data_IF_515570819278
#
_entry.id   IF_515570819278
#
_cell.length_a   1.000
_cell.length_b   1.000
_cell.length_c   1.000
_cell.angle_alpha   90.00
_cell.angle_beta   90.00
_cell.angle_gamma   90.00
#
_symmetry.space_group_name_H-M   'P 1'
#
loop_
_entity.id
_entity.type
_entity.pdbx_description
1 polymer ?
#
# COMPACT_ATOMS: atom_id res chain seq x y z
N UNK A 1 -3.57 -29.95 13.43
CA UNK A 1 -3.43 -29.84 11.79
C UNK A 1 -4.18 -29.78 10.93
N UNK A 2 -4.19 -28.53 10.21
CA UNK A 2 -5.39 -28.03 8.66
C UNK A 2 -4.64 -28.93 8.01
N UNK A 3 -5.33 -30.16 6.79
CA UNK A 3 -5.49 -30.71 5.68
C UNK A 3 -4.98 -29.48 4.66
N UNK A 4 -3.80 -29.95 4.13
CA UNK A 4 -3.28 -29.07 2.52
C UNK A 4 -4.49 -28.89 1.61
N UNK A 5 -5.60 -29.96 1.42
CA UNK A 5 -6.58 -29.35 0.82
C UNK A 5 -7.45 -28.38 1.47
N UNK A 6 -7.79 -28.22 2.45
CA UNK A 6 -8.92 -27.55 2.54
C UNK A 6 -8.17 -26.05 2.15
N UNK A 7 -7.11 -25.99 2.69
CA UNK A 7 -6.02 -24.67 1.87
C UNK A 7 -6.54 -24.07 0.04
N UNK A 8 -6.49 -25.27 -0.32
CA UNK A 8 -6.64 -24.83 -1.75
C UNK A 8 -8.20 -24.51 -2.20
N UNK A 9 -8.74 -25.31 -1.44
CA UNK A 9 -10.18 -25.00 -1.89
C UNK A 9 -10.71 -23.80 -1.51
N UNK A 10 -10.01 -23.20 -0.28
CA UNK A 10 -10.15 -21.64 0.45
C UNK A 10 -9.99 -21.14 -0.40
N UNK A 11 -8.78 -21.07 -1.09
CA UNK A 11 -7.87 -20.24 -1.84
C UNK A 11 -8.61 -20.16 -3.60
N UNK A 12 -9.16 -21.07 -3.99
CA UNK A 12 -10.29 -21.34 -5.37
C UNK A 12 -11.02 -20.51 -4.97
N UNK A 13 -11.65 -20.85 -3.75
CA UNK A 13 -13.36 -19.70 -3.66
C UNK A 13 -12.58 -18.30 -3.62
N UNK A 14 -11.56 -18.03 -2.47
CA UNK A 14 -11.50 -16.57 -2.76
C UNK A 14 -10.90 -15.92 -3.90
N UNK A 15 -10.36 -16.66 -4.39
CA UNK A 15 -10.16 -16.30 -5.77
C UNK A 15 -11.12 -16.10 -6.99
N UNK A 16 -11.96 -16.96 -7.02
CA UNK A 16 -13.33 -17.08 -7.60
C UNK A 16 -14.14 -15.36 -7.20
N UNK A 17 -14.49 -15.60 -6.04
CA UNK A 17 -14.85 -14.16 -5.31
C UNK A 17 -14.60 -13.04 -5.21
N UNK A 18 -12.91 -12.94 -5.49
CA UNK A 18 -12.55 -11.74 -6.08
C UNK A 18 -12.79 -11.11 -7.35
N UNK A 19 -12.53 -12.58 -8.31
CA UNK A 19 -12.49 -12.03 -9.54
C UNK A 19 -14.40 -11.81 -10.01
N UNK A 20 -15.26 -12.47 -9.40
CA UNK A 20 -16.85 -11.98 -9.53
C UNK A 20 -16.71 -10.30 -9.12
N UNK A 21 -16.17 -10.03 -7.72
CA UNK A 21 -16.27 -8.82 -7.40
C UNK A 21 -15.28 -7.31 -8.58
N UNK A 22 -14.34 -7.81 -8.64
CA UNK A 22 -13.81 -6.71 -9.81
C UNK A 22 -14.72 -7.23 -11.31
N UNK A 23 -15.65 -7.43 -11.96
CA UNK A 23 -16.18 -8.13 -13.05
C UNK A 23 -14.88 -9.36 -14.00
N UNK A 24 -14.05 -9.76 -13.16
CA UNK A 24 -13.05 -10.38 -13.99
C UNK A 24 -13.77 -11.76 -14.87
N UNK A 25 -13.52 -11.81 -15.82
CA UNK A 25 -14.13 -13.18 -16.44
C UNK A 25 -13.02 -14.25 -16.42
N UNK A 26 -13.79 -15.71 -15.88
CA UNK A 26 -13.24 -16.54 -15.22
C UNK A 26 -12.33 -17.45 -16.73
N UNK A 27 -12.65 -17.08 -18.10
CA UNK A 27 -11.81 -18.09 -19.05
C UNK A 27 -11.13 -17.55 -19.93
N UNK A 28 -10.57 -16.06 -19.76
CA UNK A 28 -8.78 -15.67 -19.80
C UNK A 28 -8.22 -16.92 -19.50
N UNK A 29 -7.42 -16.86 -20.75
CA UNK A 29 -5.72 -17.83 -20.30
C UNK A 29 -5.00 -17.00 -19.87
N UNK A 30 -4.83 -15.41 -19.63
CA UNK A 30 -4.19 -14.27 -19.33
C UNK A 30 -4.60 -13.44 -19.02
N UNK A 31 -4.38 -12.47 -17.84
CA UNK A 31 -4.68 -11.26 -17.05
C UNK A 31 -3.39 -10.46 -17.60
N UNK A 32 -3.81 -9.12 -18.43
CA UNK A 32 -3.19 -8.10 -18.59
C UNK A 32 -3.11 -6.70 -17.42
N UNK A 33 -1.89 -7.35 -16.71
CA UNK A 33 -1.39 -6.16 -15.63
C UNK A 33 -2.33 -4.52 -15.51
N UNK A 34 -2.33 -4.03 -16.82
CA UNK A 34 -2.62 -2.64 -16.81
C UNK A 34 -4.09 -2.86 -16.97
N UNK A 35 -4.95 -3.54 -17.20
CA UNK A 35 -6.15 -4.04 -17.32
C UNK A 35 -6.49 -4.42 -15.95
N UNK A 36 -6.43 -5.47 -14.98
CA UNK A 36 -6.90 -6.11 -14.17
C UNK A 36 -6.61 -5.68 -12.71
N UNK A 37 -5.05 -4.93 -12.45
CA UNK A 37 -4.73 -5.06 -11.09
C UNK A 37 -5.05 -3.15 -10.57
N UNK A 38 -5.61 -2.76 -11.76
CA UNK A 38 -6.13 -1.40 -10.96
C UNK A 38 -7.92 -1.87 -10.27
N UNK A 39 -8.98 -2.65 -10.90
CA UNK A 39 -9.89 -2.89 -10.75
C UNK A 39 -9.70 -3.33 -9.02
N UNK A 40 -8.72 -4.84 -9.20
CA UNK A 40 -8.15 -5.41 -7.76
C UNK A 40 -7.94 -4.27 -6.55
N UNK A 41 -7.11 -3.52 -6.80
CA UNK A 41 -6.10 -2.45 -6.10
C UNK A 41 -7.48 -1.43 -5.09
N UNK A 42 -8.05 -1.15 -5.89
CA UNK A 42 -9.33 -0.72 -6.02
C UNK A 42 -10.72 -1.27 -5.34
N UNK A 43 -11.04 -2.54 -5.22
CA UNK A 43 -11.52 -3.53 -4.76
C UNK A 43 -10.90 -3.45 -3.26
N UNK A 44 -10.07 -3.71 -2.95
CA UNK A 44 -9.10 -3.95 -1.94
C UNK A 44 -8.85 -2.58 -1.17
N UNK A 45 -8.37 -1.34 -1.29
CA UNK A 45 -9.01 -0.04 -1.23
C UNK A 45 -10.02 0.32 -0.16
N UNK A 46 -11.31 -0.22 -0.86
CA UNK A 46 -12.46 -0.25 -0.40
C UNK A 46 -13.08 -0.89 0.94
N UNK A 47 -12.43 -2.17 0.95
CA UNK A 47 -12.75 -3.03 1.79
C UNK A 47 -11.90 -3.13 3.47
N UNK A 48 -11.10 -2.19 3.19
CA UNK A 48 -10.04 -2.73 4.11
C UNK A 48 -9.57 -1.02 4.27
N UNK A 49 -9.08 -1.08 5.70
CA UNK A 49 -8.50 0.25 6.36
C UNK A 49 -6.95 1.02 5.88
N UNK A 50 -6.48 0.26 4.79
CA UNK A 50 -5.18 0.52 4.68
C UNK A 50 -4.92 0.53 3.01
N UNK A 51 -4.02 1.49 2.28
CA UNK A 51 -3.83 1.52 1.14
C UNK A 51 -3.10 0.44 0.53
N UNK A 52 -3.37 -0.51 -0.51
CA UNK A 52 -2.35 -1.42 -1.20
C UNK A 52 -1.59 -0.59 -2.26
N UNK A 53 -0.77 -1.17 -2.66
CA UNK A 53 -0.07 -1.15 -3.70
C UNK A 53 0.85 -1.76 -4.58
N UNK A 54 0.47 -2.34 -5.62
CA UNK A 54 1.57 -3.26 -6.33
C UNK A 54 2.83 -2.80 -7.06
N UNK A 55 3.89 -3.42 -6.91
CA UNK A 55 4.76 -3.67 -7.65
C UNK A 55 4.96 -4.34 -8.26
N UNK A 56 5.34 -4.71 -9.88
CA UNK A 56 5.94 -5.55 -10.35
C UNK A 56 7.56 -5.30 -11.20
N UNK A 57 8.15 -6.74 -10.85
CA UNK A 57 9.48 -6.46 -11.34
C UNK A 57 9.50 -7.62 -12.29
N UNK A 58 10.33 -7.20 -13.13
CA UNK A 58 10.53 -8.20 -14.49
C UNK A 58 12.00 -8.60 -13.90
N UNK A 59 13.38 -9.12 -14.87
CA UNK A 59 14.47 -9.75 -14.92
C UNK A 59 15.31 -8.29 -15.67
N UNK A 60 14.89 -7.53 -15.67
CA UNK A 60 15.43 -6.19 -16.14
C UNK A 60 15.57 -5.10 -15.08
N UNK A 61 16.59 -4.76 -14.53
CA UNK A 61 17.16 -3.83 -13.24
C UNK A 61 16.34 -3.70 -12.07
N UNK A 62 16.65 -2.56 -11.24
CA UNK A 62 16.14 -2.61 -9.94
C UNK A 62 14.46 -1.86 -9.81
N UNK A 63 13.93 -1.72 -11.06
CA UNK A 63 13.11 -1.08 -10.98
C UNK A 63 12.11 -1.56 -10.92
N UNK A 64 10.67 -1.68 -10.61
CA UNK A 64 9.37 -2.02 -10.65
C UNK A 64 8.74 -1.96 -12.25
N UNK A 65 8.85 -2.78 -13.01
CA UNK A 65 8.28 -2.93 -14.67
C UNK A 65 7.01 -2.20 -14.80
N UNK A 66 6.02 -1.98 -13.67
CA UNK A 66 5.10 -2.02 -13.45
C UNK A 66 4.28 -1.79 -12.02
N UNK A 67 3.97 -0.45 -11.61
CA UNK A 67 3.02 -0.04 -10.43
C UNK A 67 2.06 0.60 -10.15
N UNK A 68 0.98 0.36 -9.37
CA UNK A 68 -0.42 0.94 -9.66
C UNK A 68 -0.69 0.86 -7.40
N UNK A 69 -1.23 1.97 -7.53
CA UNK A 69 -1.88 2.41 -5.94
C UNK A 69 -1.33 3.61 -5.87
N UNK A 70 -1.26 3.91 -4.67
CA UNK A 70 -1.22 5.60 -3.54
C UNK A 70 0.11 5.80 -3.53
N UNK A 71 0.73 6.96 -3.66
CA UNK A 71 2.53 6.57 -2.99
C UNK A 71 2.46 6.37 -1.60
N UNK A 72 1.71 7.09 -0.88
CA UNK A 72 1.13 6.92 0.28
C UNK A 72 0.37 5.70 1.03
N UNK A 73 1.19 4.41 0.28
CA UNK A 73 0.73 3.10 0.53
C UNK A 73 0.82 2.61 2.29
N UNK A 74 0.18 1.35 2.25
CA UNK A 74 0.21 0.62 3.94
C UNK A 74 0.44 -1.03 3.62
N UNK A 75 0.36 -1.18 2.21
CA UNK A 75 0.68 -2.82 2.37
C UNK A 75 1.27 -3.02 0.77
N UNK A 76 2.11 -2.87 0.54
CA UNK A 76 3.00 -3.60 -0.89
C UNK A 76 2.56 -4.84 -1.18
N UNK A 77 2.22 -5.15 -2.37
CA UNK A 77 2.28 -6.65 -2.76
C UNK A 77 3.08 -6.31 -3.74
N UNK A 78 4.02 -7.31 -3.72
CA UNK A 78 5.72 -7.21 -4.99
C UNK A 78 4.88 -8.60 -5.49
N UNK A 79 5.07 -8.73 -6.71
CA UNK A 79 5.03 -9.69 -7.69
C UNK A 79 6.54 -9.66 -8.77
N UNK A 80 6.90 -10.54 -8.93
CA UNK A 80 7.92 -10.90 -9.90
C UNK A 80 7.38 -11.57 -11.10
N UNK A 81 7.78 -10.81 -12.73
CA UNK A 81 6.83 -11.31 -13.92
C UNK A 81 8.17 -11.69 -14.37
N UNK A 82 7.93 -13.11 -15.23
CA UNK A 82 9.42 -14.04 -15.85
C UNK A 82 8.29 -14.99 -16.73
N UNK A 83 8.63 -15.21 -18.10
CA UNK A 83 7.86 -16.17 -18.73
C UNK A 83 6.47 -16.16 -18.92
N UNK A 84 5.83 -15.25 -19.10
CA UNK A 84 4.49 -15.10 -18.78
C UNK A 84 3.51 -15.42 -17.18
N UNK A 85 4.32 -15.65 -16.61
CA UNK A 85 3.64 -15.96 -14.80
C UNK A 85 4.13 -14.62 -14.09
N UNK A 86 3.37 -14.59 -13.40
CA UNK A 86 3.31 -13.62 -12.21
C UNK A 86 3.77 -14.61 -10.82
N UNK A 87 4.86 -14.20 -10.14
CA UNK A 87 4.91 -15.18 -8.87
C UNK A 87 5.54 -14.21 -7.80
N UNK A 88 4.56 -14.86 -6.35
CA UNK A 88 4.14 -13.93 -5.06
C UNK A 88 5.60 -13.66 -4.51
N UNK A 89 6.25 -12.40 -4.31
CA UNK A 89 7.41 -12.14 -3.56
C UNK A 89 7.15 -11.72 -2.23
N UNK A 90 7.72 -12.19 -1.00
CA UNK A 90 6.87 -11.60 0.19
C UNK A 90 7.89 -10.30 0.26
N UNK A 91 9.24 -9.87 -0.22
CA UNK A 91 9.80 -8.74 0.61
C UNK A 91 11.21 -9.07 -0.91
N UNK A 92 10.67 -7.38 -1.37
CA UNK A 92 11.85 -6.71 -2.28
C UNK A 92 13.13 -7.06 -2.36
N UNK A 93 13.53 -7.11 -0.85
CA UNK A 93 15.14 -7.42 -0.81
C UNK A 93 15.12 -9.18 -1.32
N UNK A 94 14.62 -9.93 -1.12
CA UNK A 94 14.83 -11.60 -1.77
C UNK A 94 14.71 -11.58 -3.36
N UNK A 95 14.63 -10.16 -3.68
CA UNK A 95 14.83 -10.31 -5.22
C UNK A 95 15.97 -9.72 -5.96
N UNK A 96 16.83 -9.07 -4.94
CA UNK A 96 17.94 -8.03 -5.14
C UNK A 96 19.30 -9.13 -4.29
N UNK A 97 19.03 -9.37 -3.13
CA UNK A 97 20.33 -10.28 -2.59
C UNK A 97 20.81 -8.49 -1.20
N UNK A 98 19.81 -7.40 -1.72
CA UNK A 98 19.97 -6.40 -0.81
C UNK A 98 19.27 -5.64 -0.36
N UNK A 99 19.53 -4.88 0.75
CA UNK A 99 17.94 -4.25 0.94
C UNK A 99 17.50 -3.24 0.41
N UNK A 100 16.24 -3.32 -0.33
CA UNK A 100 15.15 -2.42 -1.33
C UNK A 100 14.33 -1.41 -0.93
N UNK A 101 14.34 -0.20 -1.08
CA UNK A 101 13.34 0.49 -0.45
C UNK A 101 11.82 0.63 -1.78
N UNK A 102 11.06 0.28 -1.95
CA UNK A 102 9.77 0.14 -2.35
C UNK A 102 9.50 1.98 -2.46
N UNK A 103 9.46 2.50 -1.79
CA UNK A 103 9.29 4.18 -2.07
C UNK A 103 10.16 4.96 -2.97
N UNK A 104 11.28 4.53 -3.01
CA UNK A 104 12.69 5.45 -3.16
C UNK A 104 13.03 4.41 -4.54
N UNK A 105 12.53 3.57 -4.53
CA UNK A 105 13.16 2.47 -5.57
C UNK A 105 14.65 2.40 -6.06
N UNK A 106 15.19 1.85 -4.90
CA UNK A 106 16.70 1.11 -5.01
C UNK A 106 16.96 0.63 -3.82
N UNK A 107 18.12 -0.43 -4.33
CA UNK A 107 18.47 -0.96 -2.87
C UNK A 107 19.01 -0.31 -2.38
N UNK A 108 19.98 -0.70 -1.19
CA UNK A 108 20.68 0.33 -0.16
C UNK A 108 21.20 -0.43 0.95
N UNK A 109 22.69 -0.27 1.33
CA UNK A 109 23.26 -1.10 2.17
C UNK A 109 23.20 -0.77 3.94
N UNK A 110 22.89 0.45 4.47
CA UNK A 110 22.39 0.44 5.49
C UNK A 110 20.98 1.60 5.57
N UNK A 111 20.40 1.07 6.57
CA UNK A 111 19.16 1.84 6.70
C UNK A 111 19.82 2.94 7.57
N UNK A 112 20.48 3.26 8.51
CA UNK A 112 20.71 4.63 8.96
C UNK A 112 21.39 5.98 7.99
N UNK A 113 21.71 5.05 6.82
CA UNK A 113 21.40 6.37 5.51
C UNK A 113 20.94 6.42 4.45
N UNK A 114 19.71 5.70 4.23
CA UNK A 114 18.93 5.43 3.62
C UNK A 114 17.74 6.74 4.27
N UNK A 115 17.77 6.05 5.33
CA UNK A 115 16.38 6.96 6.58
C UNK A 115 17.03 8.31 6.04
N UNK A 116 18.19 8.84 5.93
CA UNK A 116 18.30 10.30 5.58
C UNK A 116 17.64 10.97 4.45
N UNK A 117 17.47 10.57 3.16
CA UNK A 117 17.51 10.66 1.78
C UNK A 117 16.16 9.59 1.25
N UNK A 118 15.60 9.11 2.27
CA UNK A 118 14.16 8.29 2.22
C UNK A 118 13.13 9.21 1.58
N UNK A 119 12.35 9.00 0.85
CA UNK A 119 11.31 9.66 -0.08
C UNK A 119 9.83 8.69 0.63
N UNK A 120 10.17 8.08 1.71
CA UNK A 120 8.86 7.05 2.04
C UNK A 120 8.32 8.37 3.52
N UNK A 121 6.85 8.07 3.36
CA UNK A 121 5.66 9.44 3.70
C UNK A 121 5.32 8.39 5.10
N UNK A 122 5.22 9.01 6.11
CA UNK A 122 4.50 8.50 7.72
C UNK A 122 3.38 8.43 6.94
N UNK A 123 2.53 7.16 7.47
CA UNK A 123 1.29 6.89 6.93
C UNK A 123 0.27 7.39 7.61
N UNK A 124 0.27 8.24 9.33
CA UNK A 124 -0.32 8.94 9.98
C UNK A 124 -0.25 10.61 9.02
N UNK A 125 1.26 11.05 9.25
CA UNK A 125 1.07 12.63 8.84
C UNK A 125 1.75 12.94 7.75
N UNK A 126 2.11 11.85 7.11
CA UNK A 126 2.62 11.99 5.07
C UNK A 126 3.96 12.45 5.30
N UNK A 127 4.63 13.09 6.42
CA UNK A 127 6.02 13.71 6.10
C UNK A 127 7.36 12.78 5.97
N UNK A 128 8.11 13.32 5.23
CA UNK A 128 9.42 12.93 5.02
C UNK A 128 11.08 12.91 5.46
N UNK A 129 11.73 12.32 5.62
CA UNK A 129 12.72 12.49 6.72
C UNK A 129 13.72 11.36 7.61
N UNK A 130 14.42 11.72 8.27
CA UNK A 130 15.01 11.21 8.88
C UNK A 130 14.71 10.38 10.18
N UNK A 131 13.63 10.74 10.52
CA UNK A 131 12.75 10.39 11.50
C UNK A 131 11.96 9.14 10.89
N UNK A 132 11.27 9.17 9.80
CA UNK A 132 10.37 8.24 9.28
C UNK A 132 10.62 6.64 9.57
N UNK A 133 9.31 6.00 9.56
CA UNK A 133 8.29 6.57 10.27
C UNK A 133 8.50 6.97 11.46
N UNK A 134 7.74 8.24 11.74
CA UNK A 134 7.48 8.59 12.89
C UNK A 134 6.89 7.77 13.91
N UNK A 135 8.26 7.62 15.33
CA UNK A 135 8.29 6.99 16.11
C UNK A 135 6.92 6.94 16.65
N UNK A 136 6.30 5.40 17.55
CA UNK A 136 5.64 5.90 18.58
C UNK A 136 6.13 6.25 19.63
N UNK A 137 5.35 7.23 20.02
CA UNK A 137 6.32 8.09 21.57
C UNK A 137 4.97 7.93 22.60
N UNK A 138 5.51 7.29 23.53
CA UNK A 138 4.49 7.51 24.75
C UNK A 138 3.33 6.35 24.75
N UNK A 139 2.74 7.19 26.13
CA UNK A 139 1.52 6.83 26.23
C UNK A 139 0.45 7.52 25.22
N UNK A 140 0.33 8.01 23.97
CA UNK A 140 -0.37 9.03 23.60
C UNK A 140 -0.92 8.11 22.22
N UNK A 141 -2.38 8.30 22.69
CA UNK A 141 -3.25 7.93 21.66
C UNK A 141 -4.68 8.66 20.89
N UNK A 142 -4.59 8.85 20.53
CA UNK A 142 -5.91 9.81 19.89
C UNK A 142 -6.39 9.55 18.65
N UNK A 143 -7.75 9.46 18.39
CA UNK A 143 -8.04 9.47 17.10
C UNK A 143 -8.97 10.98 16.95
N UNK A 144 -8.44 10.77 15.27
CA UNK A 144 -8.74 12.18 14.60
C UNK A 144 -10.30 11.87 14.06
N UNK A 145 -10.93 12.64 14.38
CA UNK A 145 -12.80 12.81 14.00
C UNK A 145 -12.64 13.00 12.02
N UNK A 146 -11.65 14.12 12.13
CA UNK A 146 -11.49 14.44 10.83
C UNK A 146 -10.72 13.74 9.45
N UNK A 147 -10.40 12.57 9.88
CA UNK A 147 -9.34 11.86 9.03
C UNK A 147 -9.70 10.71 9.46
N UNK A 148 -10.71 10.05 10.66
CA UNK A 148 -10.71 8.66 10.73
C UNK A 148 -9.44 8.27 11.19
N UNK A 149 -8.29 8.64 11.33
CA UNK A 149 -7.40 7.79 11.89
C UNK A 149 -6.73 7.84 13.32
N UNK A 150 -6.23 6.54 13.95
CA UNK A 150 -5.69 6.30 14.90
C UNK A 150 -4.41 7.17 15.32
N UNK A 151 -3.65 7.58 16.25
CA UNK A 151 -2.59 8.01 16.38
C UNK A 151 -1.81 8.14 17.68
N UNK A 152 -0.08 7.29 17.26
CA UNK A 152 0.36 6.94 18.35
C UNK A 152 1.39 7.97 18.80
N UNK A 153 1.52 9.39 17.88
CA UNK A 153 2.30 10.36 18.07
C UNK A 153 1.66 11.84 17.62
N UNK A 154 2.11 12.20 18.82
CA UNK A 154 1.33 13.78 19.19
C UNK A 154 2.03 14.64 17.75
N UNK A 155 3.01 14.90 17.61
CA UNK A 155 3.79 14.78 16.24
C UNK A 155 2.32 15.13 15.20
N UNK A 156 2.53 13.46 15.16
CA UNK A 156 1.55 13.25 13.33
C UNK A 156 0.15 13.67 14.28
N UNK A 157 -0.63 13.49 15.11
CA UNK A 157 -1.86 14.08 15.52
C UNK A 157 -2.08 15.90 15.14
N UNK A 158 -0.90 16.10 15.75
CA UNK A 158 -1.01 17.97 15.99
C UNK A 158 -0.95 18.78 14.17
N UNK A 159 -0.41 17.96 13.74
CA UNK A 159 -0.11 18.13 11.89
C UNK A 159 -2.03 18.07 11.23
N UNK A 160 -2.10 16.76 11.39
CA UNK A 160 -3.20 16.20 10.58
C UNK A 160 -4.44 17.32 11.39
N UNK A 161 -4.52 17.50 12.58
CA UNK A 161 -5.71 18.22 13.19
C UNK A 161 -5.76 19.42 12.93
N UNK A 162 -5.02 20.53 12.71
CA UNK A 162 -5.18 21.71 12.61
C UNK A 162 -5.13 22.33 11.00
N UNK A 163 -5.01 21.00 9.60
CA UNK A 163 -5.74 21.19 8.75
C UNK A 163 -6.99 21.46 8.49
N UNK A 164 -7.61 20.43 9.22
CA UNK A 164 -9.02 19.96 8.85
C UNK A 164 -10.00 20.95 9.25
N UNK A 165 -9.50 21.74 10.09
CA UNK A 165 -10.50 22.99 10.84
C UNK A 165 -10.53 24.04 9.85
N UNK A 166 -9.51 23.98 8.55
CA UNK A 166 -9.71 24.97 7.97
C UNK A 166 -9.97 24.96 6.16
N UNK A 167 -11.29 24.11 6.35
CA UNK A 167 -12.50 24.02 5.17
C UNK A 167 -13.59 24.96 6.14
N UNK A 168 -13.30 26.01 5.46
CA UNK A 168 -14.83 26.96 6.40
C UNK A 168 -16.07 26.07 4.95
N UNK A 169 -16.84 25.71 6.22
CA UNK A 169 -17.97 25.75 5.58
C UNK A 169 -18.79 26.51 5.15
N UNK A 170 -18.49 26.67 3.67
CA UNK A 170 -19.21 27.32 3.14
C UNK A 170 -21.12 27.14 3.37
N UNK A 171 -21.58 28.02 4.45
CA UNK A 171 -23.01 27.80 4.61
C UNK A 171 -23.80 28.05 2.80
N UNK A 172 -24.02 26.86 2.75
CA UNK A 172 -25.38 26.83 1.82
C UNK A 172 -26.77 27.66 3.01
N UNK A 173 -26.60 28.89 2.81
CA UNK A 173 -28.17 30.00 3.48
C UNK A 173 -28.51 29.27 2.05
N UNK A 174 -29.61 28.52 2.61
CA UNK A 174 -31.07 28.40 2.16
C UNK A 174 -31.47 29.77 1.52
N UNK A 175 -31.51 30.28 0.26
CA UNK A 175 -31.96 31.13 -0.30
C UNK A 175 -33.38 31.23 -1.65
N UNK A 176 -34.38 31.40 -0.91
CA UNK A 176 -35.58 31.25 -1.93
C UNK A 176 -36.83 30.41 -2.35
#
# INVERSE_FOLDING_TARGET
>A
MRSRRGMADQFKKDTMDLMEAVGAPFVLDSYDADEWIPSVVEYWNLLNKGWFKVFIFGNLGEKPIYKYGPDNFDIPIILFYNEEHFDGVRRASDLFGELYCLSCESVYNRKSNHNISCKARCKNCSRVGPGFPCKNLNEFFNHCGGCGKDFKNENCYTIISPQIFAIPLKNVKNAG
#
